data_IF_694143799642
#
_entry.id   IF_694143799642
#
_cell.length_a   1.000
_cell.length_b   1.000
_cell.length_c   1.000
_cell.angle_alpha   90.00
_cell.angle_beta   90.00
_cell.angle_gamma   90.00
#
_symmetry.space_group_name_H-M   'P 1'
#
loop_
_entity.id
_entity.type
_entity.pdbx_description
1 polymer ?
#
# COMPACT_ATOMS: atom_id res chain seq x y z
N UNK A 1 56.77 91.56 77.22
CA UNK A 1 57.36 91.13 78.28
C UNK A 1 58.55 90.55 77.53
N UNK A 2 58.98 90.71 76.41
CA UNK A 2 60.51 90.11 76.05
C UNK A 2 61.57 91.30 75.58
N UNK A 3 61.20 92.42 75.71
CA UNK A 3 61.67 93.73 75.04
C UNK A 3 62.47 94.17 77.00
N UNK A 4 61.49 93.89 77.96
CA UNK A 4 61.85 94.58 78.96
C UNK A 4 63.33 93.41 79.54
N UNK A 5 63.52 91.72 79.03
CA UNK A 5 64.36 91.34 79.08
C UNK A 5 65.33 91.35 78.82
N UNK A 6 65.47 92.36 77.40
CA UNK A 6 66.80 92.23 76.63
C UNK A 6 67.52 93.66 77.47
N UNK A 7 66.73 94.31 77.80
CA UNK A 7 66.86 95.78 78.33
C UNK A 7 68.07 95.11 79.66
N UNK A 8 67.53 93.97 80.49
CA UNK A 8 67.87 93.78 81.60
C UNK A 8 69.00 93.10 81.59
N UNK A 9 69.56 91.83 80.25
CA UNK A 9 70.49 91.48 79.75
C UNK A 9 71.68 92.72 79.49
N UNK A 10 71.36 93.56 78.51
CA UNK A 10 72.60 94.73 78.12
C UNK A 10 72.72 95.40 79.84
N UNK A 11 71.74 95.76 80.88
CA UNK A 11 72.06 96.09 81.83
C UNK A 11 73.19 95.17 82.90
N UNK A 12 72.52 94.17 82.67
CA UNK A 12 73.75 93.32 83.53
C UNK A 12 75.06 92.89 82.93
N UNK A 13 75.34 93.05 81.65
CA UNK A 13 76.51 93.38 80.91
C UNK A 13 77.22 94.68 81.45
N UNK A 14 76.81 95.92 81.56
CA UNK A 14 77.86 96.81 81.80
C UNK A 14 77.66 96.98 83.25
N UNK A 15 77.78 96.11 84.16
CA UNK A 15 78.03 96.10 85.56
C UNK A 15 79.55 95.63 85.69
N UNK A 16 80.05 95.73 84.93
CA UNK A 16 81.66 94.58 84.83
C UNK A 16 82.85 95.45 84.20
N UNK A 17 82.64 96.90 84.57
CA UNK A 17 83.86 97.48 84.05
C UNK A 17 84.11 98.51 85.68
N UNK A 18 85.28 97.75 86.37
CA UNK A 18 86.08 97.95 87.07
C UNK A 18 87.35 99.18 86.35
N UNK A 19 88.31 99.50 87.52
CA UNK A 19 88.85 100.74 87.12
C UNK A 19 90.29 100.09 86.26
N UNK A 20 90.15 101.37 84.93
CA UNK A 20 91.39 101.72 84.06
C UNK A 20 92.70 100.45 84.10
N UNK A 21 93.29 99.52 83.97
CA UNK A 21 94.03 99.23 83.52
C UNK A 21 95.55 99.88 82.60
N UNK A 22 96.34 99.50 82.89
CA UNK A 22 97.36 100.57 82.17
C UNK A 22 97.51 99.84 80.73
N UNK A 23 98.62 100.22 80.00
CA UNK A 23 98.77 99.64 78.39
C UNK A 23 99.33 98.63 78.32
N UNK A 24 99.16 97.45 77.70
CA UNK A 24 99.45 96.28 77.45
C UNK A 24 100.60 96.61 76.37
N UNK A 25 101.26 95.54 76.12
CA UNK A 25 102.72 95.62 75.11
C UNK A 25 102.14 95.45 73.73
N UNK A 26 103.04 96.54 73.15
CA UNK A 26 102.67 96.52 71.18
C UNK A 26 102.07 95.03 70.50
N UNK A 27 102.65 94.01 70.89
CA UNK A 27 102.79 92.50 70.34
C UNK A 27 101.04 92.04 70.45
N UNK A 28 100.03 92.59 71.81
CA UNK A 28 99.10 91.98 71.81
C UNK A 28 97.54 92.41 71.12
N UNK A 29 98.19 93.73 70.53
CA UNK A 29 97.27 94.79 69.85
C UNK A 29 97.11 94.20 68.34
N UNK A 30 98.39 93.60 67.93
CA UNK A 30 98.71 92.83 67.04
C UNK A 30 97.77 91.59 66.47
N UNK A 31 98.29 90.97 67.56
CA UNK A 31 97.24 89.92 67.51
C UNK A 31 95.86 89.69 67.80
N UNK A 32 95.41 90.48 68.53
CA UNK A 32 93.90 90.74 68.48
C UNK A 32 92.97 91.53 66.92
N UNK A 33 93.45 91.69 66.95
CA UNK A 33 93.22 92.73 65.35
C UNK A 33 93.35 91.60 64.16
N UNK A 34 94.47 90.97 64.08
CA UNK A 34 94.49 89.40 63.40
C UNK A 34 93.30 88.96 63.53
N UNK A 35 92.79 88.25 64.59
CA UNK A 35 91.88 87.55 65.34
C UNK A 35 90.52 87.72 64.96
N UNK A 36 90.04 89.23 65.15
CA UNK A 36 89.39 90.40 64.49
C UNK A 36 88.83 90.16 62.57
N UNK A 37 89.56 90.37 62.02
CA UNK A 37 90.21 90.06 60.71
C UNK A 37 89.23 88.66 60.31
N UNK A 38 90.19 87.65 60.55
CA UNK A 38 90.06 86.04 60.67
C UNK A 38 88.52 85.85 60.95
N UNK A 39 87.81 86.35 62.33
CA UNK A 39 86.82 86.16 62.16
C UNK A 39 85.89 86.38 61.54
N UNK A 40 86.30 87.70 60.67
CA UNK A 40 84.89 88.04 59.44
C UNK A 40 85.21 87.69 58.05
N UNK A 41 86.69 87.10 57.78
CA UNK A 41 86.41 86.72 56.63
C UNK A 41 85.88 84.73 57.31
N UNK A 42 86.13 84.46 58.06
CA UNK A 42 85.35 83.14 58.53
C UNK A 42 83.75 83.19 58.50
N UNK A 43 83.29 83.91 58.22
CA UNK A 43 81.77 84.75 58.64
C UNK A 43 81.27 84.75 57.13
N UNK A 44 82.09 85.28 56.30
CA UNK A 44 81.99 85.47 54.68
C UNK A 44 81.66 84.16 54.19
N UNK A 45 82.73 83.37 54.55
CA UNK A 45 83.44 82.10 53.42
C UNK A 45 81.85 81.28 53.97
N UNK A 46 81.44 81.37 55.26
CA UNK A 46 80.25 80.38 55.77
C UNK A 46 78.82 80.99 55.11
N UNK A 47 79.06 82.12 54.65
CA UNK A 47 77.67 82.63 53.88
C UNK A 47 77.66 82.68 52.40
N UNK A 48 78.92 82.22 51.85
CA UNK A 48 78.97 81.93 50.61
C UNK A 48 78.88 80.45 50.29
N UNK A 49 79.59 79.57 51.27
CA UNK A 49 79.03 77.85 51.30
C UNK A 49 77.71 77.32 51.63
N UNK A 50 76.85 78.17 51.99
CA UNK A 50 75.23 77.89 52.37
C UNK A 50 74.44 78.14 51.14
N UNK A 51 75.35 79.60 50.59
CA UNK A 51 74.13 80.16 49.17
C UNK A 51 74.80 79.01 48.26
N UNK A 52 75.69 78.17 48.33
CA UNK A 52 76.20 77.39 46.96
C UNK A 52 75.75 76.16 47.14
N UNK A 53 75.41 75.39 48.55
CA UNK A 53 74.63 74.28 49.28
C UNK A 53 73.07 74.70 48.43
N UNK A 54 72.76 75.74 48.94
CA UNK A 54 71.21 75.78 48.67
C UNK A 54 70.90 75.49 47.21
N UNK A 55 71.72 76.73 46.57
CA UNK A 55 71.84 76.68 44.70
C UNK A 55 71.59 75.49 44.16
N UNK A 56 73.05 74.35 45.04
CA UNK A 56 73.36 73.17 44.59
C UNK A 56 71.61 71.83 44.25
N UNK A 57 71.42 72.16 46.21
CA UNK A 57 69.64 71.60 46.18
C UNK A 57 68.58 71.64 45.31
N UNK A 58 68.74 73.22 44.53
CA UNK A 58 67.65 73.93 44.02
C UNK A 58 67.78 73.42 42.55
N UNK A 59 68.79 72.98 42.23
CA UNK A 59 69.12 72.35 40.82
C UNK A 59 68.94 71.04 40.86
N UNK A 60 69.28 70.08 41.99
CA UNK A 60 69.08 68.51 42.17
C UNK A 60 67.39 68.18 41.96
N UNK A 61 66.93 69.41 42.89
CA UNK A 61 65.16 68.93 42.91
C UNK A 61 64.82 69.26 41.52
N UNK A 62 64.96 70.55 40.32
CA UNK A 62 64.20 70.75 39.29
C UNK A 62 65.07 69.97 38.21
N UNK A 63 65.99 68.72 37.97
CA UNK A 63 66.51 68.05 37.61
C UNK A 63 65.99 66.33 37.50
N UNK A 64 65.29 66.30 38.89
CA UNK A 64 64.25 65.59 39.47
C UNK A 64 62.78 65.27 38.62
N UNK A 65 62.62 66.73 39.20
CA UNK A 65 61.20 66.96 38.66
C UNK A 65 60.92 67.06 36.35
N UNK A 66 62.38 67.48 36.71
CA UNK A 66 61.95 67.19 34.91
C UNK A 66 61.96 66.13 34.23
N UNK A 67 62.71 64.84 34.90
CA UNK A 67 62.94 63.63 34.56
C UNK A 67 61.95 62.69 35.13
N UNK A 68 61.26 62.80 36.22
CA UNK A 68 59.76 62.43 36.66
C UNK A 68 58.67 62.58 35.50
N UNK A 69 58.57 64.02 35.45
CA UNK A 69 57.34 64.40 33.88
C UNK A 69 57.99 63.75 32.58
N UNK A 70 58.98 63.52 32.48
CA UNK A 70 59.63 62.85 31.21
C UNK A 70 58.83 61.29 31.19
N UNK A 71 59.06 60.56 32.48
CA UNK A 71 58.97 59.53 32.75
C UNK A 71 57.21 59.33 32.23
N UNK A 72 56.55 60.49 33.44
CA UNK A 72 55.05 60.12 33.36
C UNK A 72 54.83 60.54 31.91
N UNK A 73 55.18 61.35 30.98
CA UNK A 73 54.74 61.48 29.41
C UNK A 73 54.94 60.21 28.31
N UNK A 74 56.50 59.20 28.82
CA UNK A 74 56.52 58.32 28.36
C UNK A 74 55.46 56.96 28.37
N UNK A 75 55.19 56.99 29.99
CA UNK A 75 54.13 55.84 30.36
C UNK A 75 52.94 55.97 30.02
N UNK A 76 52.32 57.61 29.94
CA UNK A 76 51.03 57.89 29.28
C UNK A 76 51.03 57.63 27.75
N UNK A 77 52.40 57.88 27.30
CA UNK A 77 52.28 57.41 25.41
C UNK A 77 52.80 56.14 25.55
N UNK A 78 52.99 55.21 26.41
CA UNK A 78 53.08 53.75 26.27
C UNK A 78 51.72 53.17 26.35
N UNK A 79 50.85 53.85 27.65
CA UNK A 79 49.76 53.09 27.69
C UNK A 79 48.54 53.54 26.58
N UNK A 80 48.88 54.65 26.21
CA UNK A 80 47.61 55.27 24.69
C UNK A 80 48.28 54.22 23.39
N UNK A 81 49.59 53.66 23.40
CA UNK A 81 49.84 53.25 22.18
C UNK A 81 49.70 51.65 22.57
N UNK A 82 49.69 51.48 23.33
CA UNK A 82 49.24 49.43 24.33
C UNK A 82 47.91 49.43 24.06
N UNK A 83 46.77 50.48 24.00
CA UNK A 83 45.44 50.70 24.05
C UNK A 83 45.05 50.56 23.03
N UNK A 84 45.65 51.00 21.68
CA UNK A 84 45.44 51.47 20.26
C UNK A 84 45.75 49.75 20.05
N UNK A 85 47.04 49.37 20.33
CA UNK A 85 47.37 48.24 19.55
C UNK A 85 46.16 47.10 19.91
N UNK A 86 46.04 47.04 21.55
CA UNK A 86 44.89 46.01 21.64
C UNK A 86 43.71 46.38 21.02
N UNK A 87 42.96 47.59 21.01
CA UNK A 87 41.74 48.44 20.12
C UNK A 87 41.94 47.12 18.73
N UNK A 88 42.25 47.72 18.28
CA UNK A 88 43.21 46.60 16.79
C UNK A 88 42.82 45.33 16.36
N UNK A 89 43.98 44.86 17.61
CA UNK A 89 43.77 43.36 17.98
C UNK A 89 42.47 42.98 18.27
N UNK A 90 41.86 43.25 18.90
CA UNK A 90 40.30 42.88 19.03
C UNK A 90 39.53 42.85 18.22
N UNK A 91 39.43 43.77 17.56
CA UNK A 91 38.61 44.35 16.46
C UNK A 91 39.16 43.37 15.02
N UNK A 92 40.66 42.65 15.00
CA UNK A 92 41.02 41.99 14.50
C UNK A 92 40.67 40.54 14.46
N UNK A 93 40.83 40.34 15.90
CA UNK A 93 40.24 39.14 16.42
C UNK A 93 38.74 38.68 15.95
N UNK A 94 37.62 39.83 16.08
CA UNK A 94 36.57 39.85 15.83
C UNK A 94 36.35 39.53 14.52
N UNK A 95 36.74 40.04 13.80
CA UNK A 95 36.71 39.90 12.27
C UNK A 95 36.94 38.71 11.73
N UNK A 96 38.13 38.01 12.15
CA UNK A 96 38.35 36.66 11.98
C UNK A 96 37.31 35.26 12.56
N UNK A 97 37.22 35.82 13.86
CA UNK A 97 35.71 35.57 14.24
C UNK A 97 34.52 35.25 13.69
N UNK A 98 34.21 36.10 13.24
CA UNK A 98 33.15 36.48 12.58
C UNK A 98 33.06 35.75 11.22
N UNK A 99 34.46 35.63 10.59
CA UNK A 99 34.51 35.26 8.69
C UNK A 99 34.70 33.49 9.74
N UNK A 100 35.06 33.10 10.25
CA UNK A 100 35.20 31.44 10.48
C UNK A 100 33.59 31.19 11.37
N UNK A 101 33.08 31.64 12.25
CA UNK A 101 31.40 31.35 12.34
C UNK A 101 30.87 32.03 10.87
N UNK A 102 30.99 32.70 10.13
CA UNK A 102 30.21 32.50 8.83
C UNK A 102 30.60 31.01 7.78
N UNK A 103 31.99 30.92 7.81
CA UNK A 103 32.58 29.69 7.40
C UNK A 103 31.69 28.53 7.89
N UNK A 104 31.57 28.76 8.91
CA UNK A 104 30.96 27.16 10.09
C UNK A 104 29.57 27.11 8.91
N UNK A 105 29.12 28.34 9.33
CA UNK A 105 27.80 28.44 9.04
C UNK A 105 26.98 28.07 7.97
N UNK A 106 27.88 28.29 6.76
CA UNK A 106 27.66 28.56 5.11
C UNK A 106 28.38 26.80 5.10
N UNK A 107 28.81 26.05 5.79
CA UNK A 107 29.43 24.72 6.04
C UNK A 107 28.49 23.78 6.54
N UNK A 108 27.97 24.08 7.44
CA UNK A 108 26.61 23.49 7.82
C UNK A 108 25.51 23.78 7.13
N UNK A 109 25.30 24.60 6.56
CA UNK A 109 24.30 24.78 5.45
C UNK A 109 23.95 23.59 4.18
N UNK A 110 25.62 24.28 3.93
CA UNK A 110 25.41 23.27 3.02
C UNK A 110 25.73 21.46 3.03
N UNK A 111 26.20 21.12 3.99
CA UNK A 111 26.10 19.63 4.61
C UNK A 111 24.53 19.53 5.00
N UNK A 112 23.30 20.07 5.38
CA UNK A 112 21.78 19.81 5.68
C UNK A 112 21.48 20.19 3.94
N UNK A 113 21.79 20.59 3.22
CA UNK A 113 21.57 20.73 2.13
C UNK A 113 21.93 19.68 1.34
N UNK A 114 22.73 19.30 1.52
CA UNK A 114 23.16 17.75 0.55
C UNK A 114 22.47 17.06 1.36
N UNK A 115 21.79 16.93 2.69
CA UNK A 115 21.59 15.87 3.35
C UNK A 115 20.05 15.52 2.79
N UNK A 116 19.45 16.78 2.68
CA UNK A 116 18.33 16.85 1.72
C UNK A 116 17.76 16.20 0.37
N UNK A 117 19.30 16.81 0.17
CA UNK A 117 19.34 16.26 -1.50
C UNK A 117 19.46 14.88 -1.70
N UNK A 118 20.34 14.25 -1.03
CA UNK A 118 20.35 12.79 -1.01
C UNK A 118 19.12 12.16 -0.27
N UNK A 119 18.41 12.81 0.73
CA UNK A 119 17.03 12.20 0.79
C UNK A 119 15.88 11.69 -0.16
N UNK A 120 16.05 13.56 -0.92
CA UNK A 120 14.63 13.16 -2.17
C UNK A 120 15.48 13.09 -3.41
N UNK A 121 16.95 12.59 -3.91
CA UNK A 121 17.07 11.49 -4.18
C UNK A 121 17.20 10.09 -4.15
N UNK A 122 16.95 9.33 -3.27
CA UNK A 122 17.04 8.78 -2.57
C UNK A 122 14.79 7.82 -2.82
N UNK A 123 14.02 9.18 -2.30
CA UNK A 123 12.74 9.16 -2.66
C UNK A 123 12.31 8.90 -4.15
N UNK A 124 13.33 9.58 -4.65
CA UNK A 124 12.97 9.74 -6.03
C UNK A 124 13.44 8.54 -6.65
N UNK A 125 14.38 7.71 -6.31
CA UNK A 125 14.82 6.59 -6.84
C UNK A 125 13.95 5.30 -6.15
N UNK A 126 13.33 5.24 -5.43
CA UNK A 126 12.45 4.19 -4.83
C UNK A 126 11.13 4.26 -5.84
N UNK A 127 10.73 5.85 -6.19
CA UNK A 127 9.16 5.76 -6.77
C UNK A 127 9.39 5.57 -8.10
N UNK A 128 10.86 5.42 -8.75
CA UNK A 128 11.23 4.95 -10.02
C UNK A 128 11.11 3.31 -10.07
N UNK A 129 11.71 3.11 -9.53
CA UNK A 129 11.83 1.55 -9.05
C UNK A 129 10.52 0.86 -8.54
N UNK A 130 10.05 1.11 -7.76
CA UNK A 130 8.22 1.03 -7.40
C UNK A 130 7.87 0.48 -8.98
N UNK A 131 7.80 1.81 -9.71
CA UNK A 131 7.10 2.32 -10.99
C UNK A 131 7.50 1.12 -12.26
N UNK A 132 8.85 0.83 -12.06
CA UNK A 132 9.37 -0.10 -12.87
C UNK A 132 9.17 -1.47 -12.82
N UNK A 133 9.31 -1.99 -11.06
CA UNK A 133 9.05 -2.77 -10.98
C UNK A 133 6.92 -3.31 -10.74
N UNK A 134 6.27 -2.26 -11.17
CA UNK A 134 4.65 -2.35 -11.28
C UNK A 134 4.66 -2.40 -12.76
N UNK A 135 5.38 -1.79 -13.43
CA UNK A 135 5.75 -2.10 -15.27
C UNK A 135 5.86 -3.56 -15.42
N UNK A 136 6.74 -4.08 -14.50
CA UNK A 136 7.31 -5.55 -15.33
C UNK A 136 6.10 -6.60 -14.88
N UNK A 137 5.64 -6.41 -13.73
CA UNK A 137 4.25 -6.82 -13.09
C UNK A 137 3.28 -7.04 -14.02
N UNK A 138 3.07 -5.82 -13.74
CA UNK A 138 2.06 -5.44 -15.24
C UNK A 138 2.44 -6.15 -16.71
N UNK A 139 3.26 -5.91 -17.17
CA UNK A 139 3.69 -6.79 -18.65
C UNK A 139 3.64 -8.45 -18.20
N UNK A 140 3.98 -8.78 -17.00
CA UNK A 140 3.94 -10.41 -16.92
C UNK A 140 2.71 -10.61 -16.55
N UNK A 141 1.91 -10.13 -16.00
CA UNK A 141 0.33 -10.36 -16.10
C UNK A 141 -0.35 -10.36 -17.20
N UNK A 142 0.40 -9.45 -17.82
CA UNK A 142 -0.33 -9.23 -19.44
C UNK A 142 0.04 -10.88 -20.47
N UNK A 143 1.08 -10.70 -20.26
CA UNK A 143 2.10 -12.08 -20.79
C UNK A 143 1.13 -13.48 -20.61
N UNK A 144 1.23 -13.48 -19.39
CA UNK A 144 0.14 -14.86 -18.61
C UNK A 144 -1.27 -15.31 -19.31
N UNK A 145 -2.22 -13.95 -19.10
CA UNK A 145 -3.31 -13.80 -19.83
C UNK A 145 -3.09 -13.80 -21.02
N UNK A 146 -2.44 -13.29 -22.05
CA UNK A 146 -2.12 -13.54 -23.90
C UNK A 146 -2.29 -14.75 -23.78
N UNK A 147 -1.36 -15.78 -22.94
CA UNK A 147 -0.84 -16.77 -23.11
C UNK A 147 -2.60 -17.80 -23.14
N UNK A 148 -3.13 -17.78 -21.65
CA UNK A 148 -3.87 -18.43 -20.96
C UNK A 148 -5.36 -18.06 -22.17
N UNK A 149 -5.79 -16.90 -22.65
CA UNK A 149 -6.29 -16.68 -24.04
C UNK A 149 -6.40 -17.62 -25.08
N UNK A 150 -4.98 -17.87 -25.25
CA UNK A 150 -4.52 -18.36 -27.04
C UNK A 150 -5.27 -19.80 -26.24
N UNK A 151 -4.50 -20.55 -25.18
CA UNK A 151 -5.04 -21.90 -24.77
C UNK A 151 -6.72 -22.27 -24.74
N UNK A 152 -7.15 -21.11 -24.37
CA UNK A 152 -8.45 -20.99 -23.83
C UNK A 152 -9.25 -20.88 -25.72
N UNK A 153 -8.96 -20.45 -26.18
CA UNK A 153 -9.17 -20.56 -27.91
C UNK A 153 -8.83 -21.46 -28.90
N UNK A 154 -7.84 -22.42 -28.40
CA UNK A 154 -7.25 -23.50 -29.17
C UNK A 154 -8.33 -24.57 -28.30
N UNK A 155 -8.70 -24.79 -27.05
CA UNK A 155 -9.54 -25.76 -26.57
C UNK A 155 -11.11 -25.52 -27.11
N UNK A 156 -11.28 -23.64 -26.93
CA UNK A 156 -12.74 -23.56 -27.96
C UNK A 156 -12.82 -24.37 -29.40
N UNK A 157 -11.88 -24.41 -29.98
CA UNK A 157 -11.52 -25.10 -31.38
C UNK A 157 -11.85 -26.09 -31.19
N UNK A 158 -11.31 -26.95 -30.41
CA UNK A 158 -11.53 -28.40 -30.52
C UNK A 158 -12.72 -29.33 -29.88
N UNK A 159 -13.38 -27.98 -28.68
CA UNK A 159 -14.57 -28.27 -28.47
C UNK A 159 -15.79 -28.58 -29.36
N UNK A 160 -15.77 -27.18 -29.90
CA UNK A 160 -16.46 -26.78 -30.83
C UNK A 160 -16.12 -27.79 -32.11
N UNK A 161 -15.45 -28.42 -32.61
CA UNK A 161 -15.30 -29.42 -33.83
C UNK A 161 -16.10 -30.71 -32.90
N UNK A 162 -15.84 -30.83 -31.82
CA UNK A 162 -16.35 -32.47 -31.42
C UNK A 162 -17.64 -32.00 -31.17
N UNK A 163 -18.11 -31.14 -30.79
CA UNK A 163 -19.54 -30.62 -30.67
C UNK A 163 -20.14 -30.86 -32.15
N UNK A 164 -19.41 -30.24 -33.14
CA UNK A 164 -20.18 -30.17 -34.68
C UNK A 164 -20.10 -31.98 -34.87
N UNK A 165 -19.08 -32.65 -34.62
CA UNK A 165 -19.41 -33.94 -35.15
C UNK A 165 -20.06 -34.84 -34.14
N UNK A 166 -20.50 -34.57 -33.12
CA UNK A 166 -21.68 -34.97 -32.09
C UNK A 166 -22.47 -34.75 -32.87
N UNK A 167 -23.31 -33.48 -32.85
CA UNK A 167 -24.30 -33.04 -33.59
C UNK A 167 -24.58 -33.71 -35.37
N UNK A 168 -23.49 -34.35 -36.37
CA UNK A 168 -23.54 -34.75 -37.65
C UNK A 168 -23.73 -35.90 -37.19
N UNK A 169 -23.46 -36.78 -35.99
CA UNK A 169 -23.52 -38.25 -35.87
C UNK A 169 -25.13 -38.23 -35.41
N UNK A 170 -25.59 -37.51 -34.22
CA UNK A 170 -26.91 -37.28 -33.48
C UNK A 170 -27.62 -37.02 -34.94
N UNK A 171 -27.78 -36.23 -36.05
CA UNK A 171 -28.23 -36.26 -36.92
C UNK A 171 -28.55 -37.15 -37.89
N UNK A 172 -27.03 -37.99 -38.11
CA UNK A 172 -26.99 -39.41 -38.96
C UNK A 172 -27.73 -40.43 -38.20
N UNK A 173 -27.90 -40.22 -37.19
CA UNK A 173 -28.85 -41.35 -35.99
C UNK A 173 -30.09 -41.34 -36.53
N UNK A 174 -30.60 -40.12 -36.07
CA UNK A 174 -32.10 -39.68 -36.25
C UNK A 174 -32.88 -39.39 -37.89
N UNK A 175 -32.14 -39.72 -38.76
CA UNK A 175 -32.20 -39.89 -40.26
C UNK A 175 -32.37 -41.35 -40.30
N UNK A 176 -31.26 -42.32 -39.61
CA UNK A 176 -31.42 -43.84 -39.97
C UNK A 176 -32.78 -44.26 -39.28
N UNK A 177 -33.19 -43.73 -37.76
CA UNK A 177 -33.94 -44.16 -37.19
C UNK A 177 -35.22 -43.87 -38.00
N UNK A 178 -35.64 -42.79 -38.77
CA UNK A 178 -36.75 -42.10 -39.39
C UNK A 178 -36.89 -42.51 -40.57
N UNK A 179 -35.45 -43.18 -41.50
CA UNK A 179 -35.62 -44.14 -42.67
C UNK A 179 -36.33 -45.33 -42.11
N UNK A 180 -35.87 -46.24 -41.44
CA UNK A 180 -36.18 -47.16 -40.58
C UNK A 180 -37.36 -47.60 -40.00
N UNK A 181 -38.18 -46.38 -39.12
CA UNK A 181 -39.35 -46.08 -39.37
C UNK A 181 -40.46 -46.21 -40.77
N UNK A 182 -40.08 -45.72 -41.53
CA UNK A 182 -40.56 -44.90 -43.17
C UNK A 182 -40.47 -46.86 -43.70
N UNK A 183 -39.43 -47.27 -43.35
CA UNK A 183 -39.06 -48.24 -45.00
C UNK A 183 -40.35 -49.81 -43.47
N UNK A 184 -40.56 -49.69 -42.48
CA UNK A 184 -41.79 -50.58 -41.32
C UNK A 184 -42.66 -50.22 -42.09
N UNK A 185 -43.20 -48.70 -41.73
CA UNK A 185 -44.47 -47.94 -42.35
C UNK A 185 -44.57 -48.77 -43.60
N UNK A 186 -44.40 -48.63 -44.74
CA UNK A 186 -43.92 -48.54 -46.22
C UNK A 186 -44.24 -50.02 -45.87
N UNK A 187 -43.62 -51.12 -45.19
CA UNK A 187 -43.82 -52.71 -45.20
C UNK A 187 -45.51 -53.04 -45.69
N UNK A 188 -45.54 -53.75 -46.82
CA UNK A 188 -46.85 -53.57 -47.15
C UNK A 188 -47.59 -55.18 -46.17
N UNK A 189 -48.56 -55.04 -45.19
CA UNK A 189 -49.42 -55.18 -44.12
C UNK A 189 -49.89 -56.48 -44.65
N UNK A 190 -49.95 -57.75 -44.72
CA UNK A 190 -50.88 -58.39 -45.30
C UNK A 190 -51.58 -58.65 -44.26
N UNK A 191 -52.50 -58.20 -43.94
CA UNK A 191 -54.17 -58.43 -43.53
C UNK A 191 -54.88 -59.32 -43.89
N UNK A 192 -54.51 -60.05 -44.93
CA UNK A 192 -55.14 -60.98 -45.73
C UNK A 192 -55.03 -62.87 -45.05
N UNK A 193 -54.36 -62.81 -43.30
CA UNK A 193 -54.21 -63.58 -42.92
C UNK A 193 -54.70 -63.43 -41.46
N UNK A 194 -55.45 -64.09 -40.62
CA UNK A 194 -56.00 -64.22 -39.08
C UNK A 194 -55.30 -65.57 -39.00
N UNK A 195 -54.16 -64.76 -37.92
CA UNK A 195 -53.55 -65.85 -37.57
C UNK A 195 -53.93 -66.84 -36.49
N UNK A 196 -54.98 -67.00 -35.90
CA UNK A 196 -56.14 -67.50 -35.14
C UNK A 196 -57.31 -68.36 -35.95
N UNK A 197 -57.31 -69.06 -37.12
CA UNK A 197 -58.30 -69.68 -37.45
C UNK A 197 -58.90 -70.55 -36.13
N UNK A 198 -59.92 -70.11 -35.61
CA UNK A 198 -60.33 -70.42 -34.57
C UNK A 198 -61.55 -71.68 -35.30
N UNK A 199 -61.64 -72.72 -35.56
CA UNK A 199 -62.55 -73.62 -35.99
C UNK A 199 -64.18 -73.30 -35.62
N UNK A 200 -64.76 -73.25 -37.03
CA UNK A 200 -66.37 -72.90 -36.62
C UNK A 200 -66.80 -73.83 -35.98
N UNK A 201 -68.23 -73.59 -35.04
CA UNK A 201 -68.40 -74.31 -34.13
C UNK A 201 -69.11 -75.68 -35.18
N UNK A 202 -69.09 -76.88 -34.39
CA UNK A 202 -69.75 -78.35 -35.07
C UNK A 202 -71.33 -77.55 -34.51
N UNK A 203 -72.53 -77.95 -35.84
CA UNK A 203 -74.06 -78.00 -35.09
C UNK A 203 -73.90 -79.39 -35.65
N UNK A 204 -74.55 -80.03 -35.02
CA UNK A 204 -75.04 -81.08 -34.88
C UNK A 204 -76.19 -81.11 -35.45
N UNK A 205 -76.73 -82.01 -36.58
CA UNK A 205 -78.23 -82.18 -36.90
C UNK A 205 -78.91 -82.64 -35.82
N UNK A 206 -80.35 -82.31 -35.98
CA UNK A 206 -81.68 -82.99 -34.83
C UNK A 206 -81.67 -84.14 -35.03
N UNK A 207 -81.49 -85.23 -34.12
CA UNK A 207 -81.97 -86.76 -34.33
C UNK A 207 -82.87 -87.09 -35.13
N UNK A 208 -82.82 -87.89 -35.87
CA UNK A 208 -83.88 -88.42 -36.35
C UNK A 208 -84.58 -87.50 -37.83
N UNK A 209 -83.72 -85.74 -38.14
CA UNK A 209 -83.94 -85.43 -39.28
C UNK A 209 -83.22 -85.49 -40.02
N UNK A 210 -83.36 -85.66 -41.52
CA UNK A 210 -82.91 -86.18 -42.64
C UNK A 210 -82.99 -85.86 -43.48
N UNK A 211 -83.81 -84.51 -43.81
CA UNK A 211 -84.02 -83.58 -44.82
C UNK A 211 -83.38 -82.01 -44.54
N UNK A 212 -83.10 -81.60 -45.84
CA UNK A 212 -83.05 -80.20 -45.44
C UNK A 212 -83.79 -79.70 -44.35
N UNK A 213 -83.88 -78.03 -43.98
CA UNK A 213 -84.80 -77.68 -42.94
C UNK A 213 -85.92 -77.27 -43.74
N UNK A 214 -85.71 -76.76 -45.13
CA UNK A 214 -86.54 -76.03 -46.11
C UNK A 214 -87.64 -77.63 -46.71
N UNK A 215 -86.88 -78.55 -47.22
CA UNK A 215 -87.84 -79.65 -47.22
C UNK A 215 -88.63 -80.64 -46.34
N UNK A 216 -87.77 -80.24 -44.86
CA UNK A 216 -89.18 -81.05 -43.90
C UNK A 216 -90.01 -80.41 -43.35
N UNK A 217 -89.87 -78.44 -43.52
CA UNK A 217 -90.78 -77.81 -43.41
C UNK A 217 -92.08 -77.67 -44.52
N UNK A 218 -91.99 -78.11 -45.78
CA UNK A 218 -92.43 -78.08 -46.97
C UNK A 218 -93.66 -79.37 -46.35
N UNK A 219 -92.31 -80.69 -46.26
CA UNK A 219 -93.08 -81.99 -45.97
C UNK A 219 -94.39 -81.80 -44.82
N UNK A 220 -93.93 -80.68 -43.75
CA UNK A 220 -95.22 -80.53 -42.41
C UNK A 220 -96.02 -80.15 -42.93
N UNK A 221 -95.92 -79.35 -43.59
CA UNK A 221 -97.42 -78.43 -44.40
C UNK A 221 -98.11 -79.49 -45.21
N UNK A 222 -97.27 -80.28 -45.83
CA UNK A 222 -98.64 -81.19 -46.62
C UNK A 222 -99.34 -82.63 -45.45
N UNK A 223 -98.00 -83.02 -44.38
CA UNK A 223 -98.35 -84.23 -43.49
C UNK A 223 -100.01 -83.79 -43.10
N UNK A 224 -99.87 -82.07 -42.29
CA UNK A 224 -100.60 -81.63 -41.73
C UNK A 224 -101.94 -81.10 -42.43
N UNK A 225 -101.54 -80.50 -43.79
CA UNK A 225 -103.10 -80.79 -44.93
C UNK A 225 -103.31 -81.83 -44.50
N UNK A 226 -102.99 -82.87 -45.08
CA UNK A 226 -103.68 -84.69 -45.35
C UNK A 226 -104.43 -84.49 -44.00
N UNK A 227 -103.66 -84.65 -42.84
CA UNK A 227 -104.24 -85.13 -41.17
C UNK A 227 -105.38 -84.07 -41.12
N UNK A 228 -105.29 -82.88 -41.34
CA UNK A 228 -106.76 -81.90 -41.00
C UNK A 228 -107.71 -82.37 -42.04
N UNK A 229 -107.55 -82.33 -43.63
CA UNK A 229 -108.03 -81.95 -44.75
C UNK A 229 -108.81 -83.55 -45.19
N UNK A 230 -107.89 -84.89 -44.69
CA UNK A 230 -108.42 -86.11 -45.01
C UNK A 230 -109.71 -86.83 -45.40
N UNK A 231 -110.19 -86.81 -45.11
CA UNK A 231 -111.27 -87.27 -44.72
C UNK A 231 -112.29 -86.57 -44.73
N UNK A 232 -112.01 -85.47 -45.08
CA UNK A 232 -113.10 -84.43 -45.97
C UNK A 232 -113.00 -84.63 -47.45
N UNK A 233 -111.44 -85.11 -47.90
CA UNK A 233 -111.16 -85.75 -49.43
C UNK A 233 -111.22 -86.74 -50.10
N UNK A 234 -111.69 -87.46 -48.83
CA UNK A 234 -112.40 -89.23 -48.85
C UNK A 234 -110.94 -90.11 -49.21
N UNK A 235 -109.83 -89.38 -48.16
CA UNK A 235 -108.57 -90.63 -47.72
C UNK A 235 -109.16 -91.28 -46.78
N UNK A 236 -108.30 -92.66 -46.65
CA UNK A 236 -108.48 -93.58 -45.60
C UNK A 236 -107.30 -93.25 -44.53
N UNK A 237 -108.24 -92.45 -43.41
CA UNK A 237 -106.90 -91.78 -42.25
C UNK A 237 -106.29 -93.07 -41.72
N UNK A 238 -106.77 -94.42 -41.59
CA UNK A 238 -105.69 -95.73 -40.93
C UNK A 238 -104.64 -95.69 -41.83
N UNK A 239 -104.92 -95.56 -43.18
CA UNK A 239 -103.70 -95.73 -44.37
C UNK A 239 -102.47 -95.13 -44.58
N UNK A 240 -102.90 -93.64 -44.03
CA UNK A 240 -101.80 -92.43 -44.23
C UNK A 240 -100.52 -92.68 -43.51
N UNK A 241 -99.26 -92.41 -44.48
CA UNK A 241 -97.69 -93.18 -44.35
C UNK A 241 -97.72 -91.97 -42.72
N UNK A 242 -96.73 -92.51 -42.41
CA UNK A 242 -96.16 -92.10 -41.26
C UNK A 242 -95.70 -90.88 -41.61
N UNK A 243 -95.01 -89.71 -40.78
CA UNK A 243 -93.83 -88.78 -40.35
C UNK A 243 -92.89 -89.13 -41.30
N UNK A 244 -92.13 -90.42 -40.58
CA UNK A 244 -90.98 -90.45 -40.89
C UNK A 244 -90.98 -91.61 -42.40
N UNK A 245 -92.25 -92.26 -42.58
CA UNK A 245 -92.59 -92.52 -44.26
C UNK A 245 -92.32 -91.71 -45.16
N UNK A 246 -93.16 -90.43 -44.77
CA UNK A 246 -93.13 -89.08 -46.10
C UNK A 246 -91.49 -88.61 -45.76
N UNK A 247 -90.77 -88.66 -45.20
CA UNK A 247 -89.13 -88.12 -44.68
C UNK A 247 -88.56 -89.11 -45.97
N UNK A 248 -88.64 -90.59 -45.59
CA UNK A 248 -87.83 -91.38 -46.00
C UNK A 248 -87.93 -91.63 -47.30
N UNK A 249 -89.54 -91.39 -48.28
CA UNK A 249 -89.85 -91.64 -49.61
C UNK A 249 -89.40 -90.02 -50.60
N UNK A 250 -88.73 -88.85 -49.49
CA UNK A 250 -88.32 -87.99 -50.01
C UNK A 250 -86.42 -88.44 -50.17
N UNK A 251 -86.01 -89.19 -49.93
CA UNK A 251 -84.51 -89.42 -49.50
C UNK A 251 -84.17 -90.39 -51.07
N UNK A 252 -82.94 -90.16 -51.53
CA UNK A 252 -82.76 -90.98 -52.82
C UNK A 252 -82.31 -92.53 -52.76
N UNK A 253 -82.41 -92.75 -51.45
CA UNK A 253 -81.48 -93.99 -51.54
C UNK A 253 -82.62 -95.13 -50.50
N UNK A 254 -84.02 -94.56 -50.68
CA UNK A 254 -85.47 -95.42 -50.26
C UNK A 254 -86.58 -95.97 -51.44
N UNK A 255 -86.46 -95.29 -52.73
CA UNK A 255 -87.03 -95.75 -53.79
C UNK A 255 -86.86 -97.40 -53.93
N UNK A 256 -86.42 -97.87 -53.19
CA UNK A 256 -86.13 -99.38 -54.13
C UNK A 256 -87.24 -100.39 -53.17
N UNK A 257 -87.59 -99.91 -52.54
CA UNK A 257 -88.58 -100.79 -51.36
C UNK A 257 -89.87 -100.35 -51.72
N UNK A 258 -90.61 -99.46 -52.17
CA UNK A 258 -91.88 -99.04 -52.82
C UNK A 258 -92.64 -99.68 -54.13
N UNK A 259 -91.89 -100.62 -55.11
CA UNK A 259 -91.94 -100.97 -55.82
C UNK A 259 -92.55 -102.55 -55.80
N UNK A 260 -92.36 -103.22 -54.75
CA UNK A 260 -93.23 -104.37 -54.29
C UNK A 260 -94.79 -104.24 -53.94
N UNK A 261 -95.90 -104.29 -54.92
CA UNK A 261 -96.97 -104.25 -54.91
C UNK A 261 -97.01 -106.02 -55.62
N UNK A 262 -98.04 -106.93 -54.67
CA UNK A 262 -98.01 -108.93 -54.88
C UNK A 262 -99.35 -108.12 -55.71
N UNK A 263 -99.11 -109.16 -56.88
CA UNK A 263 -99.95 -109.40 -58.15
C UNK A 263 -100.89 -110.66 -57.71
#
# INVERSE_FOLDING_TARGET
AEITKRLEEARALAAITGPRPTPPPVDRRIELARRQQAARDARRDASARSRDQFSSQARLVREMERSEKAELAKREKEARSQQLLEAKRKKQEEIEKQKIEDQAKRQQERELKRQQAILLKEQQKYITEERERRRQHTTFIRQLDARRRWEERERRKHQNLLDRLLAKEKKLQSRRKEMELLSELRRPQEDSSLSEQKPLPALSRIPGLKLPGQAFADLLQVYEFIHNFGQTLGFDMESLPTLNTFQLALLPDCSLEAEEEPA
#
